data_IF_084481940351
#
_entry.id   IF_084481940351
#
_cell.length_a   1.000
_cell.length_b   1.000
_cell.length_c   1.000
_cell.angle_alpha   90.00
_cell.angle_beta   90.00
_cell.angle_gamma   90.00
#
_symmetry.space_group_name_H-M   'P 1'
#
loop_
_entity.id
_entity.type
_entity.pdbx_description
1 polymer ?
#
# COMPACT_ATOMS: atom_id res chain seq x y z
N UNK A 1 3.30 20.15 -2.08
CA UNK A 1 3.67 19.80 -0.60
C UNK A 1 2.17 19.01 -0.28
N UNK A 2 2.89 17.85 -0.16
CA UNK A 2 1.48 17.14 0.45
C UNK A 2 0.93 17.02 1.80
N UNK A 3 -0.29 17.28 1.73
CA UNK A 3 -0.76 16.82 3.55
C UNK A 3 -1.79 15.73 3.48
N UNK A 4 -2.21 15.41 4.73
CA UNK A 4 -3.33 14.57 5.22
C UNK A 4 -4.13 15.16 6.75
N UNK A 5 -4.69 14.77 7.29
CA UNK A 5 -5.51 15.32 8.58
C UNK A 5 -5.42 13.42 9.47
N UNK A 6 -5.04 13.62 10.42
CA UNK A 6 -5.43 12.21 11.05
C UNK A 6 -6.33 12.00 12.05
N UNK A 7 -7.04 11.09 12.38
CA UNK A 7 -8.35 11.09 13.43
C UNK A 7 -8.37 11.86 14.32
N UNK A 8 -7.57 12.26 14.92
CA UNK A 8 -7.58 13.94 15.85
C UNK A 8 -7.69 15.62 15.14
N UNK A 9 -7.51 15.08 14.02
CA UNK A 9 -7.69 16.82 13.53
C UNK A 9 -6.26 17.44 13.21
N UNK A 10 -5.02 16.68 13.29
CA UNK A 10 -3.62 17.08 13.29
C UNK A 10 -3.51 17.31 11.14
N UNK A 11 -2.96 18.06 11.00
CA UNK A 11 -2.26 18.04 9.74
C UNK A 11 -1.20 17.89 9.80
N UNK A 12 -0.89 16.67 8.81
CA UNK A 12 0.55 16.32 8.78
C UNK A 12 1.20 16.93 7.40
N UNK A 13 2.39 17.72 7.42
CA UNK A 13 2.76 18.06 6.15
C UNK A 13 4.12 17.45 5.29
N UNK A 14 4.08 17.36 4.20
CA UNK A 14 5.31 16.79 3.90
C UNK A 14 5.71 17.24 2.35
N UNK A 15 6.93 16.96 1.65
CA UNK A 15 7.12 17.75 0.46
C UNK A 15 8.18 17.06 -0.15
N UNK A 16 7.59 16.40 -1.65
CA UNK A 16 9.11 15.30 -2.35
C UNK A 16 9.66 16.58 -2.53
N UNK A 17 11.36 16.64 -2.38
CA UNK A 17 12.19 17.11 -2.85
C UNK A 17 13.67 16.22 -3.08
N UNK A 18 14.54 16.75 -3.77
CA UNK A 18 15.93 15.76 -4.04
C UNK A 18 16.32 15.48 -2.56
N UNK A 19 16.15 16.29 -1.42
CA UNK A 19 16.66 15.72 -0.08
C UNK A 19 16.12 14.31 0.35
N UNK A 20 14.72 14.31 0.25
CA UNK A 20 13.90 13.44 0.54
C UNK A 20 13.83 12.52 -0.25
N UNK A 21 14.13 12.67 -1.38
CA UNK A 21 14.29 11.56 -2.59
C UNK A 21 15.71 10.73 -1.94
N UNK A 22 17.02 11.13 -1.87
CA UNK A 22 18.06 10.90 -1.44
C UNK A 22 18.50 10.61 -0.42
N UNK A 23 17.42 10.48 0.76
CA UNK A 23 17.01 9.87 2.18
C UNK A 23 16.31 8.37 0.97
N UNK A 24 15.63 8.85 1.37
CA UNK A 24 14.46 7.57 0.84
C UNK A 24 15.19 6.45 0.30
N UNK A 25 16.27 6.22 -0.94
CA UNK A 25 17.24 6.00 -1.64
C UNK A 25 18.00 5.13 -0.72
N UNK A 26 18.73 5.93 -0.10
CA UNK A 26 19.62 5.62 0.92
C UNK A 26 19.13 4.29 2.23
N UNK A 27 18.52 4.56 2.69
CA UNK A 27 17.47 4.58 3.87
C UNK A 27 16.97 3.72 3.98
N UNK A 28 15.70 3.34 2.68
CA UNK A 28 14.83 2.20 2.10
C UNK A 28 15.20 1.40 1.12
N UNK A 29 16.01 2.19 0.29
CA UNK A 29 16.27 1.84 -1.26
C UNK A 29 14.89 1.69 -2.26
N UNK A 30 14.58 2.91 -1.94
CA UNK A 30 13.28 3.79 -3.12
C UNK A 30 13.95 4.49 -3.51
N UNK A 31 14.11 4.48 -4.59
CA UNK A 31 14.28 5.10 -5.93
C UNK A 31 13.31 6.48 -6.57
N UNK A 32 13.13 7.02 -6.21
CA UNK A 32 11.50 7.98 -6.78
C UNK A 32 11.66 9.08 -8.24
N UNK A 33 13.23 8.88 -8.53
CA UNK A 33 13.82 9.71 -9.37
C UNK A 33 13.83 8.40 -11.04
N UNK A 34 14.12 7.47 -10.89
CA UNK A 34 14.64 6.53 -11.77
C UNK A 34 13.24 4.57 -11.29
N UNK A 35 12.15 5.02 -10.92
CA UNK A 35 11.35 4.36 -10.13
C UNK A 35 10.92 2.90 -11.19
N UNK A 36 11.47 2.58 -12.45
CA UNK A 36 11.20 1.39 -13.10
C UNK A 36 12.69 1.44 -14.20
N UNK A 37 13.19 1.94 -13.85
CA UNK A 37 14.51 1.83 -14.65
C UNK A 37 15.65 0.87 -14.39
N UNK A 38 16.61 0.57 -14.76
CA UNK A 38 17.77 0.02 -14.45
C UNK A 38 17.50 -1.16 -13.75
N UNK A 39 16.82 -2.24 -13.58
CA UNK A 39 15.66 -2.76 -12.91
C UNK A 39 15.32 -2.54 -11.44
N UNK A 40 15.50 -1.75 -11.37
CA UNK A 40 14.39 -0.72 -10.78
C UNK A 40 12.83 -1.33 -10.59
N UNK A 41 12.40 -1.61 -9.22
CA UNK A 41 10.83 -1.74 -9.57
C UNK A 41 9.65 -1.14 -8.21
N UNK A 42 10.51 -0.06 -7.95
CA UNK A 42 10.25 1.02 -7.25
C UNK A 42 8.58 1.45 -7.03
N UNK A 43 8.05 1.50 -8.32
CA UNK A 43 6.93 2.01 -8.57
C UNK A 43 5.73 1.32 -8.58
N UNK A 44 6.30 -0.11 -8.79
CA UNK A 44 5.56 -1.63 -9.10
C UNK A 44 5.35 -2.02 -7.21
N UNK A 45 6.25 -1.94 -6.88
CA UNK A 45 6.48 -1.99 -5.04
C UNK A 45 5.94 -1.40 -4.43
N UNK A 46 5.94 -0.19 -4.57
CA UNK A 46 4.97 0.81 -3.83
C UNK A 46 3.30 0.87 -3.65
N UNK A 47 3.02 0.55 -5.15
CA UNK A 47 2.18 0.53 -5.97
C UNK A 47 1.19 -1.11 -5.43
N UNK A 48 2.04 -2.66 -5.43
CA UNK A 48 1.07 -3.41 -5.60
C UNK A 48 1.78 -4.14 -3.63
N UNK A 49 2.40 -3.44 -2.89
CA UNK A 49 2.99 -4.19 -1.64
C UNK A 49 2.84 -2.79 -0.48
N UNK A 50 1.74 -3.07 -0.03
CA UNK A 50 0.92 -1.85 1.12
C UNK A 50 2.04 -2.00 2.27
N UNK A 51 2.75 -3.14 2.61
CA UNK A 51 3.97 -2.92 3.41
C UNK A 51 4.86 -1.65 3.22
N UNK A 52 5.48 -1.99 1.68
CA UNK A 52 6.36 -1.04 1.09
C UNK A 52 5.91 0.55 0.49
N UNK A 53 4.43 0.31 0.36
CA UNK A 53 3.89 1.86 0.77
C UNK A 53 4.04 2.86 1.97
N UNK A 54 3.65 2.00 3.07
CA UNK A 54 3.71 2.07 5.12
C UNK A 54 5.12 2.82 4.99
N UNK A 55 5.98 1.73 4.35
CA UNK A 55 7.48 2.22 4.95
C UNK A 55 7.84 3.48 4.22
N UNK A 56 7.28 3.77 3.41
CA UNK A 56 7.49 5.09 2.36
C UNK A 56 7.01 6.30 3.31
N UNK A 57 5.61 5.54 3.31
CA UNK A 57 5.17 6.94 4.22
C UNK A 57 5.63 7.49 5.48
N UNK A 58 6.07 6.38 5.83
CA UNK A 58 6.94 6.72 7.24
C UNK A 58 7.96 7.06 7.35
N UNK A 59 8.58 7.38 6.68
CA UNK A 59 9.66 7.52 6.35
C UNK A 59 9.84 9.26 6.00
N UNK A 60 8.79 9.17 4.73
CA UNK A 60 8.46 10.83 4.16
C UNK A 60 7.98 11.36 5.33
N UNK A 61 6.94 11.09 6.01
CA UNK A 61 6.53 11.86 7.46
C UNK A 61 7.45 12.25 8.13
N UNK A 62 8.51 11.13 8.72
CA UNK A 62 9.76 11.51 9.67
C UNK A 62 10.41 11.98 8.99
N UNK A 63 10.88 12.12 7.93
CA UNK A 63 12.11 13.23 7.10
C UNK A 63 11.26 14.79 7.52
N UNK A 64 10.43 14.23 7.03
CA UNK A 64 9.63 16.11 7.01
C UNK A 64 9.06 16.99 8.53
N UNK A 65 9.04 15.73 9.57
CA UNK A 65 8.40 15.92 11.06
C UNK A 65 9.70 15.69 12.29
N UNK A 66 10.95 15.98 11.80
CA UNK A 66 11.78 15.23 13.07
C UNK A 66 11.94 15.38 14.04
N UNK A 67 11.18 16.24 15.04
CA UNK A 67 10.64 16.32 16.30
C UNK A 67 9.35 15.55 16.56
N UNK A 68 8.70 14.57 15.95
CA UNK A 68 8.13 13.97 16.35
C UNK A 68 8.44 12.76 16.87
N UNK A 69 7.55 11.92 17.51
CA UNK A 69 7.96 10.41 18.11
C UNK A 69 7.19 9.44 16.70
N UNK A 70 8.06 8.29 16.49
CA UNK A 70 7.90 7.05 15.68
C UNK A 70 6.50 6.75 16.19
N UNK A 71 5.61 6.88 17.99
CA UNK A 71 4.44 6.40 18.08
C UNK A 71 3.55 7.18 17.07
N UNK A 72 3.45 8.50 17.47
CA UNK A 72 2.33 9.83 17.16
C UNK A 72 2.51 9.28 14.99
N UNK A 73 3.18 8.77 14.31
CA UNK A 73 3.71 8.63 13.02
C UNK A 73 3.00 7.90 12.70
N UNK A 74 3.30 6.85 13.16
CA UNK A 74 1.92 5.66 13.39
C UNK A 74 0.70 5.69 13.64
N UNK A 75 0.52 6.12 14.99
CA UNK A 75 -1.19 6.77 15.47
C UNK A 75 -1.80 7.87 14.20
N UNK A 76 -1.31 8.49 13.31
CA UNK A 76 -1.76 9.14 12.94
C UNK A 76 -2.22 8.53 11.16
N UNK A 77 -1.51 7.31 10.87
CA UNK A 77 -2.24 6.26 9.86
C UNK A 77 -3.14 5.79 10.15
N UNK A 78 -3.87 5.72 11.74
CA UNK A 78 -5.28 5.00 11.73
C UNK A 78 -6.20 5.71 10.95
N UNK A 79 -7.60 4.84 11.11
CA UNK A 79 -9.13 5.50 10.53
C UNK A 79 -9.16 5.87 9.22
N UNK A 80 -8.22 5.52 8.21
CA UNK A 80 -7.99 5.85 7.00
C UNK A 80 -7.25 6.66 6.24
N UNK A 81 -6.50 7.51 7.30
CA UNK A 81 -5.53 8.56 6.76
C UNK A 81 -4.40 8.20 6.37
N UNK A 82 -3.96 6.85 6.27
CA UNK A 82 -3.35 6.33 5.53
C UNK A 82 -3.48 6.43 3.83
N UNK A 83 -4.75 6.34 3.67
CA UNK A 83 -5.37 6.73 2.12
C UNK A 83 -5.20 7.86 1.56
N UNK A 84 -5.45 8.66 2.76
CA UNK A 84 -5.07 10.52 2.42
C UNK A 84 -3.86 10.64 2.43
N UNK A 85 -3.01 9.82 3.00
CA UNK A 85 -1.33 10.00 3.38
C UNK A 85 -0.84 9.57 1.67
N UNK A 86 -1.41 8.19 1.44
CA UNK A 86 -1.35 8.35 0.16
C UNK A 86 -0.97 8.66 -1.01
N UNK A 87 -2.71 8.87 -0.98
CA UNK A 87 -3.19 9.89 -2.53
C UNK A 87 -2.31 11.24 -2.62
N UNK A 88 -2.25 12.34 -1.38
CA UNK A 88 -0.99 13.21 -1.56
C UNK A 88 0.49 13.03 -1.70
N UNK A 89 1.06 11.96 -1.37
CA UNK A 89 2.37 11.50 -1.31
C UNK A 89 2.33 11.46 -2.91
N UNK A 90 1.59 10.30 -3.83
CA UNK A 90 1.48 10.30 -5.22
C UNK A 90 1.39 12.05 -5.94
N UNK A 91 0.62 12.81 -5.40
CA UNK A 91 0.29 13.94 -6.21
C UNK A 91 1.74 14.74 -6.11
N UNK A 92 1.78 14.78 -4.98
CA UNK A 92 3.45 15.31 -4.52
C UNK A 92 4.33 14.75 -5.59
N UNK A 93 4.42 13.72 -5.40
CA UNK A 93 5.14 12.36 -6.25
C UNK A 93 5.16 13.04 -7.72
N UNK A 94 4.44 13.15 -8.53
CA UNK A 94 3.48 13.50 -9.77
C UNK A 94 4.18 15.31 -9.78
N UNK A 95 3.94 16.10 -9.29
CA UNK A 95 4.27 17.43 -9.19
C UNK A 95 5.80 17.57 -8.98
N UNK A 96 6.71 16.71 -8.41
CA UNK A 96 7.96 16.47 -8.04
C UNK A 96 8.68 15.94 -9.59
N UNK A 97 8.10 15.12 -9.74
CA UNK A 97 8.36 14.43 -10.96
C UNK A 97 8.34 15.60 -12.51
N UNK A 98 7.61 16.21 -12.58
CA UNK A 98 7.37 16.79 -13.97
C UNK A 98 8.14 18.43 -13.35
N UNK A 99 8.29 18.85 -12.37
CA UNK A 99 9.03 19.90 -11.91
C UNK A 99 11.11 19.76 -12.18
N UNK A 100 11.12 18.08 -11.98
CA UNK A 100 12.28 17.80 -12.28
C UNK A 100 12.98 17.10 -13.37
N UNK A 101 11.86 17.83 -14.54
CA UNK A 101 12.25 17.02 -15.78
C UNK A 101 11.86 15.25 -16.27
N UNK A 102 11.03 14.74 -15.69
CA UNK A 102 10.63 13.35 -15.19
C UNK A 102 9.12 13.55 -15.68
N UNK A 103 8.44 13.88 -16.88
CA UNK A 103 7.08 13.87 -17.68
C UNK A 103 6.70 12.51 -17.46
N UNK A 104 7.87 11.36 -18.05
CA UNK A 104 7.87 9.79 -17.94
C UNK A 104 7.56 9.31 -17.16
N UNK A 105 7.64 9.60 -15.37
CA UNK A 105 7.39 8.95 -14.66
C UNK A 105 6.00 9.79 -13.90
N UNK A 106 6.01 10.71 -14.01
CA UNK A 106 4.63 12.19 -13.60
C UNK A 106 3.40 10.82 -14.63
N UNK A 107 3.99 10.45 -15.28
CA UNK A 107 2.96 9.66 -16.52
C UNK A 107 2.46 8.41 -15.94
N UNK A 108 3.49 7.51 -15.57
CA UNK A 108 3.66 6.01 -15.01
C UNK A 108 2.91 6.50 -13.70
N UNK A 109 3.00 7.34 -12.92
CA UNK A 109 2.81 7.16 -11.60
C UNK A 109 0.94 7.70 -11.50
N UNK A 110 0.52 8.69 -12.53
CA UNK A 110 -0.48 8.55 -13.12
C UNK A 110 -1.51 7.61 -13.12
N UNK A 111 -0.71 6.60 -14.20
CA UNK A 111 -1.57 5.68 -14.75
C UNK A 111 -1.69 4.21 -13.81
N UNK A 112 -0.72 4.32 -12.35
CA UNK A 112 -0.69 3.51 -11.70
C UNK A 112 -2.01 3.68 -10.30
N UNK A 113 -1.98 5.48 -10.43
CA UNK A 113 -3.17 5.45 -9.41
C UNK A 113 -4.72 5.48 -10.59
N UNK A 114 -4.43 5.44 -11.67
CA UNK A 114 -5.99 5.21 -11.98
C UNK A 114 -6.19 3.57 -12.31
N UNK A 115 -5.04 2.70 -12.21
CA UNK A 115 -5.40 1.30 -11.87
C UNK A 115 -5.88 1.24 -10.46
N UNK A 116 -4.89 1.39 -9.55
CA UNK A 116 -5.36 1.18 -8.24
C UNK A 116 -7.24 1.88 -8.31
N UNK A 117 -7.50 2.59 -8.63
CA UNK A 117 -8.47 2.87 -8.25
C UNK A 117 -9.29 2.28 -9.22
N UNK A 118 -9.19 2.00 -10.17
CA UNK A 118 -9.99 0.87 -11.03
C UNK A 118 -10.37 -0.29 -10.41
N UNK A 119 -9.29 -1.22 -9.74
CA UNK A 119 -9.24 -2.18 -9.16
C UNK A 119 -10.35 -2.32 -7.73
N UNK A 120 -10.61 -0.92 -7.24
CA UNK A 120 -11.02 -0.66 -5.93
C UNK A 120 -12.34 -0.98 -6.37
N UNK A 121 -12.50 -0.12 -7.73
CA UNK A 121 -14.34 0.00 -8.28
C UNK A 121 -14.59 -1.29 -8.03
N UNK A 122 -13.68 -1.52 -8.98
CA UNK A 122 -14.22 -3.51 -9.42
C UNK A 122 -14.22 -4.24 -8.02
N UNK A 123 -13.79 -3.88 -7.43
CA UNK A 123 -13.95 -5.34 -5.53
C UNK A 123 -15.16 -4.81 -5.03
N UNK A 124 -15.13 -3.86 -5.26
CA UNK A 124 -16.66 -3.18 -4.92
C UNK A 124 -17.89 -3.32 -5.34
N UNK A 125 -17.38 -3.50 -6.57
CA UNK A 125 -18.75 -3.55 -7.44
C UNK A 125 -19.03 -5.47 -7.31
N UNK A 126 -18.06 -5.89 -6.97
CA UNK A 126 -18.67 -7.36 -6.92
C UNK A 126 -19.14 -7.54 -5.24
N UNK A 127 -18.33 -7.39 -4.05
CA UNK A 127 -18.94 -7.22 -3.08
C UNK A 127 -20.41 -6.75 -2.76
N UNK A 128 -20.45 -5.97 -3.65
CA UNK A 128 -21.89 -5.05 -4.14
C UNK A 128 -23.13 -6.31 -4.77
N UNK A 129 -22.51 -7.36 -5.47
CA UNK A 129 -23.20 -8.12 -6.07
C UNK A 129 -23.49 -9.28 -5.49
N UNK A 130 -22.15 -10.03 -4.73
CA UNK A 130 -22.63 -10.69 -3.57
C UNK A 130 -23.57 -10.68 -2.60
N UNK A 131 -24.66 -11.95 -2.76
CA UNK A 131 -25.54 -11.65 -1.98
C UNK A 131 -25.27 -12.31 -0.96
N UNK A 132 -24.75 -11.66 0.82
CA UNK A 132 -24.67 -12.39 1.92
C UNK A 132 -24.87 -13.65 2.05
N UNK A 133 -26.05 -14.17 1.55
CA UNK A 133 -26.37 -15.41 1.48
C UNK A 133 -25.44 -16.78 0.96
N UNK A 134 -25.08 -16.03 0.06
CA UNK A 134 -24.24 -16.84 -1.13
C UNK A 134 -22.68 -16.96 -0.47
N UNK A 135 -22.50 -15.99 0.09
CA UNK A 135 -20.87 -16.20 0.79
C UNK A 135 -21.08 -16.97 1.71
N UNK A 136 -21.82 -17.06 2.70
CA UNK A 136 -22.41 -17.92 3.80
C UNK A 136 -22.55 -19.60 3.40
N UNK A 137 -23.10 -19.52 2.17
CA UNK A 137 -23.50 -20.68 1.88
C UNK A 137 -21.82 -21.33 1.11
N UNK A 138 -21.26 -20.36 0.58
CA UNK A 138 -19.80 -20.99 0.30
C UNK A 138 -19.29 -21.70 1.39
N UNK A 139 -18.84 -20.54 2.36
CA UNK A 139 -18.05 -20.72 3.30
C UNK A 139 -18.41 -22.08 4.02
N UNK A 140 -19.97 -22.16 4.36
CA UNK A 140 -20.26 -23.54 4.79
C UNK A 140 -19.77 -25.03 4.05
N UNK A 141 -20.11 -24.66 2.86
CA UNK A 141 -19.75 -25.90 1.66
C UNK A 141 -18.23 -25.93 1.84
N UNK A 142 -17.24 -25.11 2.07
CA UNK A 142 -16.21 -25.34 1.96
C UNK A 142 -15.69 -26.08 3.70
N UNK A 143 -16.25 -25.46 4.20
CA UNK A 143 -16.02 -26.18 5.85
C UNK A 143 -16.60 -27.89 5.81
N UNK A 144 -17.72 -27.89 4.80
CA UNK A 144 -18.17 -29.18 5.24
C UNK A 144 -17.35 -30.05 4.26
N UNK A 145 -16.75 -30.11 3.17
CA UNK A 145 -15.89 -30.35 2.25
C UNK A 145 -15.14 -30.72 2.75
N UNK A 146 -13.92 -29.86 3.77
CA UNK A 146 -12.81 -30.01 4.86
C UNK A 146 -13.27 -31.12 6.29
N UNK A 147 -14.32 -30.95 6.57
CA UNK A 147 -14.95 -31.95 7.48
C UNK A 147 -15.25 -33.44 7.09
N UNK A 148 -15.82 -33.40 5.77
CA UNK A 148 -16.09 -34.72 5.26
C UNK A 148 -14.63 -35.47 4.48
N UNK A 149 -14.04 -34.10 4.59
CA UNK A 149 -12.02 -35.19 3.35
C UNK A 149 -12.29 -36.74 4.79
N UNK A 150 -11.44 -37.89 4.27
CA UNK A 150 -11.19 -38.90 5.17
C UNK A 150 -10.10 -38.42 5.84
N UNK A 151 -9.91 -38.77 7.06
CA UNK A 151 -8.71 -38.68 7.95
C UNK A 151 -7.86 -40.04 7.20
N UNK A 152 -6.86 -39.61 7.13
CA UNK A 152 -5.31 -40.91 6.24
C UNK A 152 -5.98 -41.84 7.88
N UNK A 153 -6.75 -42.94 7.71
CA UNK A 153 -6.00 -43.79 9.01
C UNK A 153 -4.49 -44.74 8.42
N UNK A 154 -3.88 -43.94 9.71
CA UNK A 154 -2.43 -44.39 9.97
C UNK A 154 -2.69 -46.07 10.28
N UNK A 155 -2.33 -46.65 9.26
CA UNK A 155 -2.81 -48.45 9.40
C UNK A 155 -1.57 -48.45 10.26
N UNK A 156 -2.28 -48.83 11.47
CA UNK A 156 -1.38 -50.16 12.58
C UNK A 156 -0.52 -51.13 11.82
N UNK A 157 0.72 -50.72 11.68
CA UNK A 157 1.17 -52.17 11.37
C UNK A 157 1.70 -52.60 12.59
N UNK A 158 1.11 -53.72 12.73
CA UNK A 158 1.59 -54.78 13.59
C UNK A 158 2.22 -55.92 13.15
N UNK A 159 2.93 -55.86 12.99
CA UNK A 159 4.40 -56.88 12.90
C UNK A 159 4.56 -57.64 13.94
N UNK A 160 3.42 -58.35 14.51
CA UNK A 160 4.26 -60.00 15.75
C UNK A 160 5.37 -60.41 15.04
#
# INVERSE_FOLDING_TARGET
MGSYTDKNGKVWTFSVKYELVLFLKDKIKIDLLEPYENGNNTLEEVVRNRYRMLELLFNTVKFCNRDVSDAEIWESFDDGAVVNAQEAFFSDWVNFSQKSGRPDVAAAILKAQELIQAGIRAAEAEIKTVDSSQVIAKITQAVHENISAPIPSFGNSQDG
#
